data_IF_788807179675
#
_entry.id   IF_788807179675
#
_cell.length_a   1.000
_cell.length_b   1.000
_cell.length_c   1.000
_cell.angle_alpha   90.00
_cell.angle_beta   90.00
_cell.angle_gamma   90.00
#
_symmetry.space_group_name_H-M   'P 1'
#
loop_
_entity.id
_entity.type
_entity.pdbx_description
1 polymer ?
#
# COMPACT_ATOMS: atom_id res chain seq x y z
N UNK A 1 -7.29 -12.58 -11.99
CA UNK A 1 -7.25 -12.32 -10.78
C UNK A 1 -6.00 -12.43 -10.05
N UNK A 2 -5.77 -10.83 -10.03
CA UNK A 2 -4.29 -10.59 -9.36
C UNK A 2 -4.99 -10.62 -7.96
N UNK A 3 -4.16 -11.33 -7.16
CA UNK A 3 -4.78 -11.21 -5.83
C UNK A 3 -3.53 -10.53 -4.79
N UNK A 4 -3.93 -9.64 -3.88
CA UNK A 4 -2.89 -9.29 -3.13
C UNK A 4 -3.49 -9.11 -1.49
N UNK A 5 -2.82 -9.87 -0.79
CA UNK A 5 -3.19 -9.81 0.76
C UNK A 5 -2.66 -8.67 1.68
N UNK A 6 -3.25 -7.92 2.24
CA UNK A 6 -2.80 -6.97 3.50
C UNK A 6 -2.96 -7.65 5.03
N UNK A 7 -1.67 -7.34 5.19
CA UNK A 7 -1.42 -7.78 6.90
C UNK A 7 -2.56 -6.77 7.68
N UNK A 8 -2.75 -7.35 9.07
CA UNK A 8 -3.51 -6.60 10.08
C UNK A 8 -2.80 -5.47 10.37
N UNK A 9 -1.40 -4.83 10.76
CA UNK A 9 -0.72 -3.87 10.16
C UNK A 9 -1.12 -3.09 9.45
N UNK A 10 -0.85 -3.38 7.95
CA UNK A 10 -1.04 -2.39 7.05
C UNK A 10 -2.63 -2.32 6.84
N UNK A 11 -3.76 -2.71 7.50
CA UNK A 11 -5.10 -2.47 7.73
C UNK A 11 -5.16 -1.37 8.73
N UNK A 12 -4.13 -2.03 10.07
CA UNK A 12 -4.33 -0.45 11.22
C UNK A 12 -3.88 0.61 10.36
N UNK A 13 -2.46 0.79 9.94
CA UNK A 13 -2.37 1.69 9.00
C UNK A 13 -3.04 2.83 8.22
N UNK A 14 -3.84 1.84 7.26
CA UNK A 14 -4.86 2.37 6.44
C UNK A 14 -5.82 2.94 7.51
N UNK A 15 -6.52 2.51 8.15
CA UNK A 15 -7.19 3.24 9.12
C UNK A 15 -7.41 4.47 9.98
N UNK A 16 -5.48 4.33 10.91
CA UNK A 16 -5.06 5.45 11.37
C UNK A 16 -5.21 7.02 10.53
N UNK A 17 -4.50 6.35 8.99
CA UNK A 17 -4.83 7.70 7.91
C UNK A 17 -5.73 7.80 7.63
N UNK A 18 -6.86 7.22 7.65
CA UNK A 18 -8.39 7.62 7.52
C UNK A 18 -9.14 8.47 8.01
N UNK A 19 -8.60 8.13 8.99
CA UNK A 19 -9.66 8.34 10.43
C UNK A 19 -8.83 9.64 10.63
N UNK A 20 -7.30 10.28 10.36
CA UNK A 20 -6.72 11.28 10.13
C UNK A 20 -7.14 12.68 9.18
N UNK A 21 -7.19 11.71 8.04
CA UNK A 21 -7.28 12.35 7.09
C UNK A 21 -9.21 12.84 6.92
N UNK A 22 -10.01 12.02 7.68
CA UNK A 22 -11.24 12.52 8.03
C UNK A 22 -11.62 13.74 8.74
N UNK A 23 -11.04 13.99 9.65
CA UNK A 23 -10.72 15.11 10.75
C UNK A 23 -10.45 16.55 9.91
N UNK A 24 -9.75 16.55 8.77
CA UNK A 24 -9.85 17.56 8.04
C UNK A 24 -10.75 17.58 6.44
N UNK A 25 -11.09 16.33 5.90
CA UNK A 25 -11.98 17.01 4.78
C UNK A 25 -12.67 14.54 4.95
N UNK A 26 -13.73 14.56 4.59
CA UNK A 26 -14.29 13.07 4.30
C UNK A 26 -13.96 12.50 2.73
N UNK A 27 -13.62 13.38 1.85
CA UNK A 27 -13.45 13.53 0.58
C UNK A 27 -11.85 13.07 0.60
N UNK A 28 -10.67 13.36 1.59
CA UNK A 28 -9.65 12.71 1.46
C UNK A 28 -9.36 11.17 1.42
N UNK A 29 -9.94 11.10 2.74
CA UNK A 29 -10.21 9.97 3.19
C UNK A 29 -10.01 8.68 1.93
N UNK A 30 -11.62 9.03 1.30
CA UNK A 30 -12.00 8.33 -0.11
C UNK A 30 -11.16 8.16 -1.27
N UNK A 31 -10.20 9.41 -1.21
CA UNK A 31 -9.08 9.46 -2.47
C UNK A 31 -8.28 8.84 -2.09
N UNK A 32 -7.48 8.84 -0.90
CA UNK A 32 -6.16 7.79 -0.11
C UNK A 32 -6.99 6.21 -0.29
N UNK A 33 -8.04 6.00 0.33
CA UNK A 33 -8.58 4.58 0.10
C UNK A 33 -7.94 3.89 -1.53
N UNK A 34 -9.02 4.67 -2.31
CA UNK A 34 -8.89 4.55 -4.00
C UNK A 34 -7.46 4.76 -4.69
N UNK A 35 -6.82 5.45 -3.73
CA UNK A 35 -4.90 5.76 -4.60
C UNK A 35 -4.47 4.03 -4.24
N UNK A 36 -4.90 4.01 -2.57
CA UNK A 36 -4.18 2.66 -2.10
C UNK A 36 -4.66 1.23 -2.86
N UNK A 37 -5.75 1.34 -3.34
CA UNK A 37 -6.62 -0.05 -3.95
C UNK A 37 -6.03 0.18 -5.33
N UNK A 38 -6.26 1.24 -6.02
CA UNK A 38 -5.68 0.94 -7.38
C UNK A 38 -4.21 0.81 -7.48
N UNK A 39 -3.22 1.43 -6.36
CA UNK A 39 -1.87 1.04 -6.62
C UNK A 39 -1.38 -0.37 -6.16
N UNK A 40 -2.52 -1.02 -4.91
CA UNK A 40 -2.46 -2.69 -4.47
C UNK A 40 -2.99 -3.45 -6.22
N UNK A 41 -3.54 -3.37 -6.92
CA UNK A 41 -4.31 -3.74 -8.29
C UNK A 41 -3.19 -3.73 -9.10
N UNK A 42 -2.26 -2.72 -9.29
CA UNK A 42 -1.29 -2.22 -10.00
C UNK A 42 -0.14 -3.45 -9.55
N UNK A 43 0.44 -2.93 -8.54
CA UNK A 43 1.46 -4.22 -7.60
C UNK A 43 1.08 -5.78 -7.91
N UNK A 44 0.21 -6.31 -7.86
CA UNK A 44 -1.12 -7.96 -7.85
C UNK A 44 -0.55 -7.77 -9.52
N UNK A 45 -0.75 -6.99 -10.45
CA UNK A 45 -0.27 -7.44 -11.76
C UNK A 45 1.37 -7.23 -11.90
N UNK A 46 1.84 -6.38 -11.64
CA UNK A 46 3.12 -5.92 -12.10
C UNK A 46 4.49 -5.88 -10.43
N UNK A 47 4.27 -7.17 -10.07
CA UNK A 47 5.20 -6.88 -8.73
C UNK A 47 6.58 -6.83 -8.43
N UNK A 48 7.12 -6.50 -9.85
CA UNK A 48 8.55 -6.20 -9.89
C UNK A 48 8.36 -4.30 -10.68
N UNK A 49 7.56 -3.80 -10.30
CA UNK A 49 7.86 -2.24 -10.60
C UNK A 49 8.06 -1.35 -9.32
N UNK A 50 7.87 -1.89 -7.92
CA UNK A 50 7.67 -1.26 -6.80
C UNK A 50 9.86 -1.52 -6.48
N UNK A 51 10.37 -0.21 -5.89
CA UNK A 51 12.09 -0.27 -5.32
C UNK A 51 12.12 -1.59 -4.65
N UNK A 52 13.54 -1.95 -4.94
CA UNK A 52 13.46 -2.90 -3.93
C UNK A 52 14.24 -2.15 -2.65
N UNK A 53 14.35 -2.46 -1.56
CA UNK A 53 14.84 -2.52 -0.46
C UNK A 53 15.39 -3.53 0.19
N UNK A 54 16.00 -4.00 -0.24
CA UNK A 54 16.57 -5.44 0.11
C UNK A 54 18.22 -5.11 1.08
N UNK A 55 18.47 -3.73 1.31
CA UNK A 55 19.02 -3.46 2.42
C UNK A 55 18.55 -3.02 3.97
N UNK A 56 16.90 -3.34 3.93
CA UNK A 56 16.65 -2.95 5.00
C UNK A 56 16.14 -5.16 5.40
N UNK A 57 15.10 -5.60 4.28
CA UNK A 57 14.78 -7.07 4.14
C UNK A 57 15.08 -7.54 3.24
N UNK A 58 15.63 -8.60 2.79
CA UNK A 58 15.47 -9.33 1.27
C UNK A 58 14.50 -9.18 0.70
N UNK A 59 13.54 -9.21 0.79
CA UNK A 59 12.37 -9.66 0.10
C UNK A 59 11.39 -8.53 0.27
N UNK A 60 12.00 -7.15 1.11
CA UNK A 60 11.40 -5.85 0.69
C UNK A 60 11.10 -5.33 -0.02
N UNK A 61 10.16 -4.82 -0.61
CA UNK A 61 10.00 -4.08 -1.92
C UNK A 61 8.79 -3.00 -1.73
N UNK A 62 9.18 -1.28 -2.20
CA UNK A 62 8.21 -0.36 -1.85
C UNK A 62 7.98 0.94 -2.94
N UNK A 63 6.56 0.81 -3.07
CA UNK A 63 6.21 1.84 -4.11
C UNK A 63 5.01 3.23 -3.03
N UNK A 64 5.90 4.42 -3.99
CA UNK A 64 5.01 5.73 -3.62
C UNK A 64 3.64 5.86 -3.98
N UNK A 65 2.92 6.34 -2.86
CA UNK A 65 1.65 6.78 -2.92
C UNK A 65 1.74 8.28 -2.16
N UNK A 66 1.86 8.96 -2.69
CA UNK A 66 2.41 10.65 -1.86
C UNK A 66 1.26 10.99 -1.18
N UNK A 67 1.62 11.32 -0.32
CA UNK A 67 2.62 11.03 0.59
C UNK A 67 3.54 9.79 1.22
N UNK A 68 2.94 8.54 0.95
CA UNK A 68 2.91 7.31 1.70
C UNK A 68 3.81 6.46 0.98
N UNK A 69 4.30 5.46 1.21
CA UNK A 69 4.57 4.34 0.66
C UNK A 69 3.96 3.08 1.39
N UNK A 70 3.77 2.32 0.13
CA UNK A 70 3.26 1.17 0.30
C UNK A 70 4.91 -0.12 0.26
N UNK A 71 5.05 -0.39 1.48
CA UNK A 71 6.05 -1.91 1.60
C UNK A 71 5.29 -2.73 1.23
N UNK A 72 5.82 -3.99 0.81
CA UNK A 72 5.25 -5.00 0.07
C UNK A 72 6.26 -6.68 -0.50
N UNK A 73 6.09 -7.57 0.01
CA UNK A 73 6.93 -8.88 -0.53
C UNK A 73 5.88 -9.67 -1.33
N UNK A 74 7.07 -10.56 -2.18
CA UNK A 74 6.10 -11.34 -2.91
C UNK A 74 6.03 -12.70 -2.17
N UNK A 75 4.32 -12.93 -2.49
CA UNK A 75 4.15 -14.53 -1.87
C UNK A 75 4.20 -15.45 -2.80
N UNK A 76 6.06 -16.31 -2.48
CA UNK A 76 5.61 -17.64 -3.02
C UNK A 76 4.54 -18.37 -3.12
N UNK A 77 4.00 -19.08 -4.00
CA UNK A 77 2.84 -19.92 -3.87
C UNK A 77 3.82 -21.41 -3.50
#
# INVERSE_FOLDING_TARGET
MSNYSLTDEAIQDINEICDDLSNFNLGSATEFLNSIENKCQTLAQFPNIGRSYAELSPELRGISVNPYIIFYRLIQR
#
